data_IF_165366634679
#
_entry.id   IF_165366634679
#
_cell.length_a   1.000
_cell.length_b   1.000
_cell.length_c   1.000
_cell.angle_alpha   90.00
_cell.angle_beta   90.00
_cell.angle_gamma   90.00
#
_symmetry.space_group_name_H-M   'P 1'
#
loop_
_entity.id
_entity.type
_entity.pdbx_description
1 polymer ?
#
# COMPACT_ATOMS: atom_id res chain seq x y z
N UNK A 1 66.11 25.50 -32.27
CA UNK A 1 64.87 25.21 -32.33
C UNK A 1 64.23 24.99 -31.11
N UNK A 2 63.67 25.57 -30.94
CA UNK A 2 62.39 25.65 -29.82
C UNK A 2 61.37 24.33 -29.58
N UNK A 3 61.75 23.81 -28.66
CA UNK A 3 60.79 22.92 -27.86
C UNK A 3 60.38 22.06 -27.00
N UNK A 4 59.44 23.05 -26.82
CA UNK A 4 58.56 22.87 -25.29
C UNK A 4 57.40 23.02 -25.70
N UNK A 5 56.08 22.39 -25.03
CA UNK A 5 55.98 21.36 -24.21
C UNK A 5 54.91 20.72 -24.06
N UNK A 6 54.36 19.49 -23.54
CA UNK A 6 52.91 19.35 -23.38
C UNK A 6 53.42 18.00 -22.69
N UNK A 7 52.88 18.70 -20.86
CA UNK A 7 52.34 17.62 -19.77
C UNK A 7 50.76 18.12 -19.85
N UNK A 8 50.22 17.08 -20.27
CA UNK A 8 48.54 17.36 -20.46
C UNK A 8 48.71 16.42 -18.70
N UNK A 9 48.11 16.63 -17.77
CA UNK A 9 46.96 16.12 -16.52
C UNK A 9 45.66 15.97 -17.58
N UNK A 10 45.19 15.00 -17.23
CA UNK A 10 43.94 14.35 -17.88
C UNK A 10 43.05 14.52 -16.18
N UNK A 11 42.34 15.48 -16.25
CA UNK A 11 41.43 15.60 -15.02
C UNK A 11 40.00 14.49 -15.70
N UNK A 12 40.14 13.28 -15.36
CA UNK A 12 39.04 12.46 -15.14
C UNK A 12 37.87 13.14 -14.38
N UNK A 13 37.11 13.42 -14.93
CA UNK A 13 35.83 13.94 -14.02
C UNK A 13 35.07 13.35 -13.52
N UNK A 14 34.93 13.11 -11.93
CA UNK A 14 34.17 11.90 -11.05
C UNK A 14 32.69 12.09 -11.60
N UNK A 15 32.02 11.57 -11.98
CA UNK A 15 30.56 11.07 -12.36
C UNK A 15 30.34 11.14 -10.55
N UNK A 16 29.29 12.15 -10.22
CA UNK A 16 28.71 12.14 -9.40
C UNK A 16 28.07 10.75 -9.18
N UNK A 17 28.12 10.01 -7.71
CA UNK A 17 27.59 8.76 -7.14
C UNK A 17 26.21 9.08 -7.14
N UNK A 18 25.44 8.40 -8.02
CA UNK A 18 23.82 8.36 -7.59
C UNK A 18 23.91 8.17 -7.06
N UNK A 19 22.56 8.18 -5.85
CA UNK A 19 22.14 7.59 -4.47
C UNK A 19 21.55 6.15 -4.97
N UNK A 20 22.18 5.38 -3.78
CA UNK A 20 22.10 4.13 -4.05
C UNK A 20 20.85 3.66 -4.41
N UNK A 21 21.06 2.73 -4.95
CA UNK A 21 19.44 1.33 -5.21
C UNK A 21 18.52 1.47 -3.96
N UNK A 22 19.31 1.09 -2.81
CA UNK A 22 18.53 1.04 -1.71
C UNK A 22 17.93 2.29 -1.01
N UNK A 23 18.43 3.45 -1.08
CA UNK A 23 18.00 4.76 -0.77
C UNK A 23 16.80 5.14 -1.55
N UNK A 24 17.20 4.66 -3.10
CA UNK A 24 15.96 5.20 -3.89
C UNK A 24 14.79 4.34 -3.27
N UNK A 25 14.90 3.10 -3.36
CA UNK A 25 13.58 1.91 -3.06
C UNK A 25 12.77 2.60 -1.28
N UNK A 26 13.81 2.98 -0.54
CA UNK A 26 13.25 3.13 0.92
C UNK A 26 12.62 4.78 0.68
N UNK A 27 13.05 5.35 -0.29
CA UNK A 27 12.17 6.73 -0.65
C UNK A 27 10.73 6.45 -1.16
N UNK A 28 11.01 5.48 -2.64
CA UNK A 28 9.33 5.53 -2.68
C UNK A 28 8.67 4.59 -1.90
N UNK A 29 8.96 3.58 -1.38
CA UNK A 29 8.49 3.17 -0.20
C UNK A 29 7.60 3.94 0.47
N UNK A 30 8.51 4.80 1.67
CA UNK A 30 7.91 5.81 1.94
C UNK A 30 7.01 6.83 1.82
N UNK A 31 6.97 7.35 0.45
CA UNK A 31 6.11 7.81 -0.42
C UNK A 31 4.76 7.09 -0.55
N UNK A 32 4.91 5.98 -0.89
CA UNK A 32 3.60 4.50 -1.07
C UNK A 32 3.22 4.83 0.34
N UNK A 33 3.05 4.53 1.02
CA UNK A 33 2.76 4.27 2.68
C UNK A 33 2.20 5.15 2.87
N UNK A 34 2.90 6.48 2.91
CA UNK A 34 1.84 8.39 3.34
C UNK A 34 1.00 8.48 1.81
N UNK A 35 1.07 7.55 0.94
CA UNK A 35 -0.17 7.83 -0.01
C UNK A 35 -1.63 6.81 -0.21
N UNK A 36 -1.89 6.18 1.25
CA UNK A 36 -2.60 5.25 1.35
C UNK A 36 -3.24 4.91 2.66
N UNK A 37 -4.52 4.49 2.81
CA UNK A 37 -4.95 4.60 3.80
C UNK A 37 -4.55 2.91 4.79
N UNK A 38 -4.84 3.38 5.78
CA UNK A 38 -3.95 2.32 6.83
C UNK A 38 -5.47 2.09 8.35
N UNK A 39 -6.21 1.75 7.67
CA UNK A 39 -7.98 1.48 8.36
C UNK A 39 -7.61 0.12 8.80
N UNK A 40 -6.86 -1.08 8.69
CA UNK A 40 -6.91 -1.94 9.08
C UNK A 40 -6.71 -1.79 11.03
N UNK A 41 -7.38 -2.28 12.07
CA UNK A 41 -7.30 -2.28 13.42
C UNK A 41 -7.26 -3.56 13.60
N UNK A 42 -6.35 -3.49 14.97
CA UNK A 42 -6.09 -4.63 15.63
C UNK A 42 -6.86 -5.98 15.53
N UNK A 43 -8.27 -5.32 15.95
CA UNK A 43 -9.21 -6.68 16.37
C UNK A 43 -9.60 -7.19 14.69
N UNK A 44 -9.67 -5.95 13.58
CA UNK A 44 -9.98 -6.09 12.45
C UNK A 44 -8.49 -7.85 11.85
N UNK A 45 -7.37 -7.21 12.40
CA UNK A 45 -6.31 -8.28 11.89
C UNK A 45 -6.18 -9.43 13.00
N UNK A 46 -6.77 -9.87 14.04
CA UNK A 46 -6.56 -10.86 14.73
C UNK A 46 -8.31 -11.28 14.05
N UNK A 47 -9.07 -10.64 13.73
CA UNK A 47 -10.23 -11.39 13.27
C UNK A 47 -10.08 -12.43 11.81
N UNK A 48 -8.87 -11.70 11.05
CA UNK A 48 -8.13 -12.09 9.58
C UNK A 48 -7.20 -13.79 10.22
N UNK A 49 -6.13 -13.33 11.18
CA UNK A 49 -5.66 -14.66 11.64
C UNK A 49 -6.54 -15.55 12.02
N UNK A 50 -7.66 -14.93 13.01
CA UNK A 50 -8.47 -16.92 13.28
C UNK A 50 -9.10 -17.18 11.85
N UNK A 51 -9.74 -16.38 10.92
CA UNK A 51 -10.35 -17.00 9.66
C UNK A 51 -9.93 -17.88 8.63
N UNK A 52 -8.11 -17.39 8.77
CA UNK A 52 -7.38 -18.33 7.90
C UNK A 52 -7.14 -19.43 8.57
N UNK A 53 -7.00 -18.83 9.97
CA UNK A 53 -6.27 -20.47 10.92
C UNK A 53 -4.52 -20.68 10.44
N UNK A 54 -3.87 -19.75 9.97
CA UNK A 54 -2.68 -20.28 9.81
C UNK A 54 -2.08 -19.23 8.58
N UNK A 55 -1.21 -19.55 7.21
CA UNK A 55 -1.02 -18.90 6.56
C UNK A 55 -1.62 -18.68 5.70
N UNK A 56 -2.24 -17.76 4.64
CA UNK A 56 -3.26 -18.12 4.08
C UNK A 56 -3.25 -18.25 2.58
N UNK A 57 -1.39 -18.93 2.12
CA UNK A 57 -1.06 -18.90 1.25
C UNK A 57 -0.26 -20.72 1.39
N UNK A 58 0.41 -20.58 2.21
CA UNK A 58 1.21 -22.08 2.57
C UNK A 58 0.67 -23.03 3.59
N UNK A 59 -0.44 -22.29 4.01
CA UNK A 59 -1.18 -22.99 5.40
C UNK A 59 -0.54 -23.56 6.87
N UNK A 60 0.82 -22.91 6.31
CA UNK A 60 1.62 -22.91 7.86
C UNK A 60 1.05 -22.66 8.77
N UNK A 61 1.38 -22.77 10.07
CA UNK A 61 0.48 -22.77 12.05
C UNK A 61 1.59 -22.61 12.68
N UNK A 62 1.31 -22.43 13.76
CA UNK A 62 2.34 -21.98 14.85
C UNK A 62 3.37 -21.32 14.47
N UNK A 63 3.16 -20.17 13.51
CA UNK A 63 4.25 -19.06 13.29
C UNK A 63 3.56 -17.59 13.13
N UNK A 64 4.26 -16.94 13.42
CA UNK A 64 4.46 -15.46 13.71
C UNK A 64 3.90 -14.96 12.26
N UNK A 65 2.57 -14.22 11.78
CA UNK A 65 2.13 -14.35 10.81
C UNK A 65 2.28 -12.58 10.80
N UNK A 66 2.26 -12.21 9.03
CA UNK A 66 2.32 -10.29 8.94
C UNK A 66 1.49 -10.45 8.26
N UNK A 67 1.31 -8.47 7.91
CA UNK A 67 -0.17 -8.38 7.36
C UNK A 67 0.81 -8.39 5.93
N UNK A 68 -0.22 -9.07 4.55
CA UNK A 68 0.52 -9.08 3.34
C UNK A 68 -0.54 -8.37 2.27
N UNK A 69 -0.24 -7.24 1.84
CA UNK A 69 -1.12 -7.09 0.69
C UNK A 69 -1.61 -7.84 -0.10
N UNK A 70 -3.04 -8.12 -0.52
CA UNK A 70 -3.09 -9.09 -1.79
C UNK A 70 -2.61 -8.36 -3.01
N UNK A 71 -3.39 -7.27 -3.22
CA UNK A 71 -2.67 -6.29 -4.55
C UNK A 71 -1.52 -5.62 -3.75
N UNK A 72 -0.11 -4.98 -4.41
CA UNK A 72 0.79 -4.56 -3.57
C UNK A 72 0.17 -3.38 -4.07
N UNK A 73 0.66 -2.69 -2.97
CA UNK A 73 0.80 -0.75 -3.04
C UNK A 73 1.19 -0.24 -3.88
N UNK A 74 2.11 -0.58 -4.68
CA UNK A 74 2.64 -0.31 -5.96
C UNK A 74 2.20 -0.15 -6.77
N UNK A 75 0.70 -1.01 -6.60
CA UNK A 75 -0.58 -0.89 -7.72
C UNK A 75 -1.25 -0.56 -7.14
N UNK A 76 -2.06 0.31 -6.44
CA UNK A 76 -2.92 0.51 -5.58
C UNK A 76 -3.33 0.01 -4.46
N UNK A 77 -2.78 -0.91 -4.20
CA UNK A 77 -2.80 -1.98 -2.67
C UNK A 77 -3.50 -0.74 -1.24
N UNK A 78 -4.41 -1.11 -0.58
CA UNK A 78 -4.05 -0.55 1.13
C UNK A 78 -4.04 -1.37 2.18
N UNK A 79 -4.18 -0.97 3.21
CA UNK A 79 -3.89 -1.58 4.28
C UNK A 79 -5.23 -1.66 5.46
N UNK A 80 -6.22 -2.31 4.15
CA UNK A 80 -7.84 -2.45 4.36
C UNK A 80 -8.15 -4.36 4.92
N UNK A 81 -9.22 -4.41 5.50
CA UNK A 81 -9.86 -5.62 5.55
C UNK A 81 -9.62 -6.36 5.04
N UNK A 82 -10.29 -5.61 3.21
CA UNK A 82 -10.51 -6.41 2.14
C UNK A 82 -9.21 -6.77 1.51
N UNK A 83 -8.07 -6.15 1.78
CA UNK A 83 -6.60 -6.52 1.04
C UNK A 83 -5.69 -7.31 1.69
N UNK A 84 -6.08 -7.28 3.16
CA UNK A 84 -4.76 -7.63 3.49
C UNK A 84 -5.00 -9.30 3.68
N UNK A 85 -4.23 -10.00 3.75
CA UNK A 85 -4.11 -11.79 4.18
C UNK A 85 -2.67 -11.91 4.93
N UNK A 86 -3.17 -12.63 6.03
CA UNK A 86 -2.13 -13.35 7.13
C UNK A 86 -0.81 -14.15 5.96
N UNK A 87 0.35 -13.95 6.13
CA UNK A 87 1.35 -14.58 5.59
C UNK A 87 2.60 -14.75 6.23
N UNK A 88 3.03 -16.07 6.51
CA UNK A 88 4.30 -16.42 7.33
C UNK A 88 5.48 -15.54 6.32
N UNK A 89 6.82 -15.39 7.25
CA UNK A 89 7.48 -14.58 6.68
C UNK A 89 8.34 -15.16 5.45
N UNK A 90 8.24 -16.26 5.00
CA UNK A 90 8.97 -16.75 3.91
C UNK A 90 7.77 -16.45 2.73
N UNK A 91 6.65 -16.97 2.78
CA UNK A 91 5.62 -15.87 1.77
C UNK A 91 5.88 -14.88 1.25
N UNK A 92 5.81 -13.87 2.23
CA UNK A 92 5.37 -12.84 1.87
C UNK A 92 6.59 -11.61 1.52
N UNK A 93 7.99 -12.31 1.95
CA UNK A 93 8.85 -12.55 1.29
C UNK A 93 9.51 -12.68 -0.42
N UNK A 94 9.05 -13.79 -0.48
CA UNK A 94 8.85 -14.75 -1.91
C UNK A 94 8.07 -13.91 -2.71
N UNK A 95 6.76 -13.27 -2.26
CA UNK A 95 5.50 -12.16 -3.27
C UNK A 95 6.34 -10.61 -3.35
N UNK A 96 6.87 -10.41 -1.89
CA UNK A 96 7.85 -9.10 -2.31
C UNK A 96 6.24 -8.08 -2.86
N UNK A 97 6.02 -7.68 -4.14
CA UNK A 97 5.62 -6.47 -4.71
C UNK A 97 4.97 -7.03 -5.67
N UNK A 98 4.78 -8.71 -5.97
CA UNK A 98 4.40 -9.22 -6.84
C UNK A 98 3.07 -9.32 -6.52
N UNK A 99 1.67 -9.47 -7.74
CA UNK A 99 0.47 -9.20 -7.33
C UNK A 99 0.19 -10.91 -7.40
N UNK A 100 -0.64 -10.99 -6.25
CA UNK A 100 -1.01 -12.45 -5.72
C UNK A 100 -1.03 -14.02 -6.78
N UNK A 101 -1.76 -13.59 -7.48
CA UNK A 101 -2.60 -14.60 -9.01
C UNK A 101 -1.04 -14.85 -9.37
N UNK A 102 -0.58 -13.74 -9.87
CA UNK A 102 0.54 -13.70 -10.80
C UNK A 102 1.94 -14.84 -10.03
N UNK A 103 2.00 -14.48 -9.17
CA UNK A 103 2.91 -15.12 -7.69
C UNK A 103 2.52 -16.87 -7.06
N UNK A 104 1.25 -16.93 -7.11
CA UNK A 104 0.72 -17.87 -6.93
C UNK A 104 0.81 -18.81 -7.79
N UNK A 105 0.07 -18.71 -9.10
CA UNK A 105 0.74 -19.57 -10.35
C UNK A 105 2.28 -19.78 -10.16
N UNK A 106 3.48 -19.17 -10.46
CA UNK A 106 4.99 -18.81 -10.51
C UNK A 106 5.40 -19.85 -9.00
N UNK A 107 4.73 -20.07 -7.80
CA UNK A 107 4.80 -20.95 -6.81
C UNK A 107 4.18 -22.33 -6.40
N UNK A 108 3.29 -22.29 -7.95
CA UNK A 108 2.47 -23.38 -8.38
C UNK A 108 1.54 -24.17 -6.88
N UNK A 109 1.24 -22.67 -6.32
CA UNK A 109 0.21 -22.65 -5.05
C UNK A 109 -1.37 -22.62 -5.85
N UNK A 110 -2.51 -22.94 -5.26
CA UNK A 110 -3.74 -23.31 -5.77
C UNK A 110 -4.54 -21.96 -5.87
N UNK A 111 -4.55 -21.43 -7.08
CA UNK A 111 -5.10 -19.89 -6.89
C UNK A 111 -6.46 -19.96 -6.92
N UNK A 112 -7.06 -20.76 -7.23
CA UNK A 112 -8.56 -20.61 -7.30
C UNK A 112 -8.89 -21.04 -5.59
N UNK A 113 -8.64 -21.84 -4.86
CA UNK A 113 -8.86 -22.36 -3.55
C UNK A 113 -8.56 -20.74 -2.88
N UNK A 114 -7.47 -19.79 -2.91
CA UNK A 114 -7.21 -18.75 -2.33
C UNK A 114 -8.15 -17.81 -2.89
N UNK A 115 -8.58 -17.43 -4.02
CA UNK A 115 -9.51 -16.81 -4.15
C UNK A 115 -10.71 -16.86 -3.55
N UNK A 116 -11.49 -18.29 -3.95
CA UNK A 116 -12.81 -18.44 -3.40
C UNK A 116 -12.64 -18.05 -1.77
N UNK A 117 -11.49 -18.63 -1.27
CA UNK A 117 -11.65 -18.61 0.18
C UNK A 117 -11.50 -17.46 0.92
N UNK A 118 -10.71 -16.66 0.07
CA UNK A 118 -10.16 -14.96 0.29
C UNK A 118 -11.86 -14.12 0.30
N UNK A 119 -12.82 -14.41 -0.87
CA UNK A 119 -13.79 -14.10 -1.12
C UNK A 119 -14.84 -14.40 0.27
N UNK A 120 -15.10 -15.86 0.33
CA UNK A 120 -15.58 -15.69 1.91
C UNK A 120 -15.38 -15.52 3.08
N UNK A 121 -14.16 -15.14 3.10
CA UNK A 121 -13.56 -14.67 4.63
C UNK A 121 -13.58 -12.82 4.57
N UNK A 122 -14.06 -12.53 3.39
CA UNK A 122 -13.57 -11.36 3.46
C UNK A 122 -15.58 -10.93 3.26
N UNK A 123 -16.31 -11.36 2.72
CA UNK A 123 -17.61 -11.48 2.82
C UNK A 123 -18.17 -11.39 4.72
N UNK A 124 -17.51 -12.46 5.44
CA UNK A 124 -18.10 -12.96 6.38
C UNK A 124 -17.44 -11.48 7.60
N UNK A 125 -15.98 -10.71 7.20
CA UNK A 125 -15.41 -9.94 8.20
C UNK A 125 -16.33 -8.47 7.75
N UNK A 126 -16.58 -8.48 6.35
CA UNK A 126 -17.62 -7.27 6.37
C UNK A 126 -18.84 -7.53 6.46
N UNK A 127 -19.54 -8.32 7.31
CA UNK A 127 -20.67 -8.33 7.71
C UNK A 127 -20.19 -8.56 9.28
N UNK A 128 -19.51 -8.64 9.59
CA UNK A 128 -18.69 -8.77 11.24
C UNK A 128 -18.70 -7.07 11.70
N UNK A 129 -17.81 -6.45 10.71
CA UNK A 129 -17.44 -5.22 11.13
C UNK A 129 -18.38 -4.01 10.82
N UNK A 130 -18.90 -4.03 9.30
CA UNK A 130 -19.77 -3.54 8.71
C UNK A 130 -21.33 -3.07 9.25
N UNK A 131 -21.01 -2.51 10.38
CA UNK A 131 -21.79 -1.53 11.03
C UNK A 131 -21.45 -0.15 10.10
N UNK A 132 -21.96 0.36 9.43
CA UNK A 132 -22.07 1.48 8.84
C UNK A 132 -20.82 2.87 9.30
N UNK A 133 -20.21 3.21 8.13
CA UNK A 133 -19.76 4.67 8.08
C UNK A 133 -20.49 5.57 7.53
N UNK A 134 -20.94 5.79 8.78
CA UNK A 134 -22.07 7.31 8.92
C UNK A 134 -23.06 7.82 8.32
N UNK A 135 -24.14 7.36 8.81
CA UNK A 135 -25.33 8.18 8.05
C UNK A 135 -25.10 9.31 8.90
N UNK A 136 -24.22 9.97 7.69
CA UNK A 136 -24.26 11.54 7.65
C UNK A 136 -25.57 11.95 6.94
N UNK A 137 -26.69 12.44 7.56
CA UNK A 137 -27.34 12.68 6.94
C UNK A 137 -27.30 13.76 5.98
N UNK A 138 -27.94 14.01 4.83
CA UNK A 138 -27.65 14.80 3.66
C UNK A 138 -28.18 15.91 5.12
N UNK A 139 -26.85 17.30 4.90
CA UNK A 139 -27.04 18.50 5.76
C UNK A 139 -27.88 19.41 4.48
N UNK A 140 -29.12 19.34 4.65
CA UNK A 140 -29.89 20.75 3.64
C UNK A 140 -29.15 21.43 3.55
N UNK A 141 -29.51 22.43 1.89
CA UNK A 141 -28.94 23.32 1.47
C UNK A 141 -29.42 24.34 2.50
N UNK A 142 -28.33 25.44 3.20
CA UNK A 142 -28.47 26.06 4.23
C UNK A 142 -29.17 27.30 3.09
N UNK A 143 -30.10 28.32 3.87
CA UNK A 143 -31.11 29.01 2.76
C UNK A 143 -29.81 30.32 2.77
N UNK A 144 -29.74 30.84 1.61
CA UNK A 144 -28.95 32.03 1.10
C UNK A 144 -29.09 32.86 2.36
N UNK A 145 -27.40 33.86 2.70
CA UNK A 145 -26.97 34.46 3.09
C UNK A 145 -27.13 35.95 1.93
N UNK A 146 -28.41 36.73 2.13
CA UNK A 146 -27.97 37.83 0.95
C UNK A 146 -27.53 38.70 1.30
N UNK A 147 -25.98 38.92 1.00
CA UNK A 147 -25.37 40.42 1.56
C UNK A 147 -25.49 40.74 0.73
N UNK A 148 -26.34 42.52 1.34
CA UNK A 148 -26.89 43.77 0.83
C UNK A 148 -25.34 44.31 0.30
N UNK A 149 -24.68 44.62 -0.47
CA UNK A 149 -23.75 45.40 -0.71
C UNK A 149 -24.61 47.19 -0.60
N UNK A 150 -24.19 47.52 0.34
CA UNK A 150 -24.78 48.76 0.77
C UNK A 150 -23.25 49.68 -0.38
N UNK A 151 -24.75 50.78 -0.94
CA UNK A 151 -23.73 51.55 -2.18
C UNK A 151 -23.50 53.05 -1.69
N UNK A 152 -22.35 53.51 -1.59
CA UNK A 152 -21.73 54.79 -1.27
C UNK A 152 -22.88 56.03 -2.24
N UNK A 153 -23.26 57.35 -1.48
CA UNK A 153 -23.85 57.86 -2.02
C UNK A 153 -22.28 58.71 -2.06
N UNK A 154 -22.39 59.87 -3.34
CA UNK A 154 -21.90 60.87 -3.27
C UNK A 154 -22.25 62.19 -2.89
N UNK A 155 -21.42 63.40 -1.83
CA UNK A 155 -21.65 64.47 -1.76
C UNK A 155 -20.84 65.30 -2.97
#
# INVERSE_FOLDING_TARGET
>A
MIGGPWRGTAIVSAVPAGKSRRVRYARRRKRRMAAVEHDLSGEQWQALVTAWAGCAYCGTTGVALQRDCVLPISRGGRYTLDNIAPACASCNASKCNDEVTGWLRRKRLDERAFLERHAVIQAALVLRFGAEPDAAEPAAPEPGSRTSKTRPSPL
#
